data_IF_056048172550
#
_entry.id   IF_056048172550
#
_cell.length_a   1.000
_cell.length_b   1.000
_cell.length_c   1.000
_cell.angle_alpha   90.00
_cell.angle_beta   90.00
_cell.angle_gamma   90.00
#
_symmetry.space_group_name_H-M   'P 1'
#
loop_
_entity.id
_entity.type
_entity.pdbx_description
1 polymer ?
#
# COMPACT_ATOMS: atom_id res chain seq x y z
N UNK A 1 -14.35 22.59 6.99
CA UNK A 1 -12.98 22.22 6.65
C UNK A 1 -11.97 22.54 7.73
N UNK A 2 -11.25 21.63 8.08
CA UNK A 2 -10.70 21.80 9.55
C UNK A 2 -9.23 22.09 8.68
N UNK A 3 -8.21 21.84 9.87
CA UNK A 3 -6.59 22.24 9.87
C UNK A 3 -5.70 21.55 8.69
N UNK A 4 -6.54 20.48 8.08
CA UNK A 4 -6.30 19.66 6.34
C UNK A 4 -5.64 21.04 5.53
N UNK A 5 -5.89 21.64 5.89
CA UNK A 5 -5.78 23.24 4.36
C UNK A 5 -4.53 23.35 4.77
N UNK A 6 -3.58 23.20 6.53
CA UNK A 6 -2.91 23.98 6.41
C UNK A 6 -1.55 22.80 6.47
N UNK A 7 -1.68 21.44 5.68
CA UNK A 7 -0.93 20.88 5.45
C UNK A 7 -0.15 21.20 4.51
N UNK A 8 1.30 21.49 5.16
CA UNK A 8 2.42 21.47 3.38
C UNK A 8 2.97 20.20 3.17
N UNK A 9 2.57 19.84 1.90
CA UNK A 9 3.58 18.88 1.20
C UNK A 9 4.64 19.26 0.54
N UNK A 10 5.83 18.81 0.87
CA UNK A 10 7.11 18.76 0.39
C UNK A 10 7.68 17.18 -0.16
N UNK A 11 8.62 17.39 -0.73
CA UNK A 11 9.71 16.55 -1.26
C UNK A 11 11.14 16.45 -0.23
N UNK A 12 10.95 15.30 0.25
CA UNK A 12 11.71 15.00 1.14
C UNK A 12 12.70 13.96 0.93
N UNK A 13 14.38 13.54 1.18
CA UNK A 13 15.70 12.77 1.22
C UNK A 13 14.90 11.62 1.53
N UNK A 14 14.91 10.57 1.11
CA UNK A 14 14.64 9.03 1.03
C UNK A 14 15.11 8.14 2.90
N UNK A 15 16.21 9.03 3.10
CA UNK A 15 16.38 8.75 4.31
C UNK A 15 15.67 8.93 5.71
N UNK A 16 14.75 10.29 5.53
CA UNK A 16 14.17 10.63 6.29
C UNK A 16 12.57 9.68 5.91
N UNK A 17 12.28 9.77 4.82
CA UNK A 17 11.19 9.00 4.44
C UNK A 17 11.15 8.00 5.05
N UNK A 18 12.04 6.80 5.13
CA UNK A 18 12.23 5.73 5.09
C UNK A 18 12.48 5.25 6.79
N UNK A 19 13.05 6.20 7.25
CA UNK A 19 12.84 5.99 8.84
C UNK A 19 11.23 6.47 9.62
N UNK A 20 10.53 7.31 9.03
CA UNK A 20 9.30 7.41 9.27
C UNK A 20 8.34 6.50 9.02
N UNK A 21 8.85 5.67 7.62
CA UNK A 21 7.85 4.81 7.52
C UNK A 21 7.69 3.43 8.66
N UNK A 22 9.02 3.02 8.82
CA UNK A 22 9.47 2.09 9.56
C UNK A 22 9.05 1.98 10.89
N UNK A 23 8.72 3.67 11.31
CA UNK A 23 7.85 4.01 12.59
C UNK A 23 6.41 3.59 12.76
N UNK A 24 6.08 3.89 11.30
CA UNK A 24 4.71 4.24 11.22
C UNK A 24 3.47 3.72 10.49
N UNK A 25 4.17 2.65 9.49
CA UNK A 25 3.48 2.02 8.66
C UNK A 25 3.56 0.83 9.00
N UNK A 26 2.41 0.26 9.10
CA UNK A 26 1.79 -1.29 10.17
C UNK A 26 2.38 -2.31 9.58
N UNK A 27 3.51 -2.34 8.18
CA UNK A 27 4.84 -3.22 8.05
C UNK A 27 6.02 -2.77 8.23
N UNK A 28 6.20 -2.00 8.90
CA UNK A 28 7.74 -1.56 9.29
C UNK A 28 8.67 -1.43 8.60
N UNK A 29 8.07 -1.81 7.54
CA UNK A 29 8.86 -2.23 6.39
C UNK A 29 9.17 -1.03 4.89
N UNK A 30 10.32 -0.96 4.22
CA UNK A 30 10.83 0.32 3.45
C UNK A 30 10.31 -0.61 2.02
N UNK A 31 10.09 -0.01 0.98
CA UNK A 31 10.15 -0.42 -0.45
C UNK A 31 11.62 0.02 -0.94
N UNK A 32 11.94 -0.77 -1.42
CA UNK A 32 13.94 -0.28 -2.17
C UNK A 32 13.48 0.64 -3.66
N UNK A 33 12.77 0.03 -4.23
CA UNK A 33 12.07 0.80 -5.54
C UNK A 33 11.62 2.19 -5.34
N UNK A 34 11.17 2.48 -4.31
CA UNK A 34 10.51 4.16 -3.96
C UNK A 34 11.82 5.24 -4.69
N UNK A 35 11.80 5.75 -5.40
CA UNK A 35 12.31 7.14 -5.42
C UNK A 35 11.95 8.55 -5.28
N UNK A 36 10.32 8.74 -4.86
CA UNK A 36 9.81 9.90 -5.12
C UNK A 36 9.34 10.21 -3.60
N UNK A 37 10.15 10.92 -2.66
CA UNK A 37 8.93 10.79 -1.30
C UNK A 37 8.61 12.09 -0.72
N UNK A 38 7.31 12.30 -0.61
CA UNK A 38 6.87 13.35 0.23
C UNK A 38 6.62 13.63 0.99
N UNK A 39 6.94 14.06 1.91
CA UNK A 39 6.68 15.15 3.69
C UNK A 39 5.28 15.71 4.05
N UNK A 40 4.41 15.41 4.84
CA UNK A 40 3.36 15.76 5.39
C UNK A 40 3.66 16.76 6.21
N UNK A 41 3.60 18.12 6.41
CA UNK A 41 4.36 19.13 7.54
C UNK A 41 2.64 19.39 7.96
N UNK A 42 2.73 19.33 9.51
CA UNK A 42 1.63 20.59 9.54
C UNK A 42 2.21 20.76 10.93
N UNK A 43 1.62 21.86 11.57
CA UNK A 43 2.67 23.12 12.54
C UNK A 43 4.36 22.66 12.19
N UNK A 44 5.08 22.75 11.25
CA UNK A 44 6.73 22.40 11.13
C UNK A 44 7.15 21.13 11.15
N UNK A 45 6.73 20.18 11.58
CA UNK A 45 6.70 18.58 12.05
C UNK A 45 5.91 17.85 11.15
N UNK A 46 6.67 16.80 10.70
CA UNK A 46 6.43 15.68 9.94
C UNK A 46 5.80 14.74 10.37
N UNK A 47 4.33 14.61 9.70
CA UNK A 47 3.55 13.83 10.21
C UNK A 47 2.83 12.96 9.50
N UNK A 48 3.50 12.74 8.17
CA UNK A 48 3.18 11.64 6.98
C UNK A 48 3.93 11.69 5.87
N UNK A 49 4.18 10.79 5.68
CA UNK A 49 5.01 10.07 4.38
C UNK A 49 4.38 9.58 3.27
N UNK A 50 4.49 9.66 1.93
CA UNK A 50 3.97 9.05 0.56
C UNK A 50 5.34 8.91 -0.02
N UNK A 51 5.30 7.64 -0.73
CA UNK A 51 6.71 7.18 -1.35
C UNK A 51 6.06 6.74 -2.82
N UNK A 52 6.89 6.88 -3.61
CA UNK A 52 6.18 6.60 -5.32
C UNK A 52 7.71 6.12 -5.90
N UNK A 53 7.33 4.78 -6.76
CA UNK A 53 8.45 3.95 -7.54
C UNK A 53 8.13 3.39 -8.31
N UNK A 54 8.60 2.14 -8.92
CA UNK A 54 8.66 1.15 -9.86
C UNK A 54 7.72 0.51 -9.13
N UNK A 55 6.60 -0.53 -9.43
CA UNK A 55 5.75 -1.37 -9.22
C UNK A 55 6.56 -2.85 -9.29
N UNK A 56 6.68 -3.30 -8.23
CA UNK A 56 7.29 -4.97 -8.10
C UNK A 56 7.27 -5.89 -9.12
N UNK A 57 5.66 -5.48 -10.06
CA UNK A 57 5.81 -6.42 -11.13
C UNK A 57 5.47 -5.30 -12.05
N UNK A 58 6.72 -4.41 -12.67
CA UNK A 58 6.46 -3.50 -13.74
C UNK A 58 5.65 -3.82 -15.09
N UNK A 59 6.32 -5.30 -15.46
CA UNK A 59 6.16 -5.44 -16.72
C UNK A 59 4.38 -5.94 -16.74
N UNK A 60 4.01 -6.45 -15.94
CA UNK A 60 2.76 -6.75 -15.90
C UNK A 60 1.86 -5.06 -15.35
N UNK A 61 2.13 -4.78 -14.49
CA UNK A 61 1.35 -3.30 -14.23
C UNK A 61 1.36 -2.89 -15.80
N UNK A 62 2.45 -2.72 -16.62
CA UNK A 62 2.58 -2.20 -17.94
C UNK A 62 1.37 -2.18 -18.77
N UNK A 63 0.97 -3.42 -18.26
CA UNK A 63 -0.30 -3.79 -19.34
C UNK A 63 -1.46 -3.08 -18.97
N UNK A 64 -1.65 -2.91 -17.68
CA UNK A 64 -2.90 -2.15 -17.54
C UNK A 64 -3.71 -0.99 -18.32
N UNK A 65 -2.54 0.02 -18.76
CA UNK A 65 -3.05 0.55 -19.73
C UNK A 65 -2.74 1.17 -21.02
N UNK A 66 -2.84 1.25 -21.89
CA UNK A 66 -2.61 1.57 -23.49
C UNK A 66 -1.74 2.94 -23.28
N UNK A 67 -0.77 2.80 -24.69
CA UNK A 67 -0.13 4.31 -24.63
C UNK A 67 0.95 4.47 -23.70
N UNK A 68 1.19 3.17 -22.86
CA UNK A 68 2.07 3.58 -21.98
C UNK A 68 3.46 3.19 -21.86
N UNK A 69 4.86 4.01 -21.68
CA UNK A 69 6.00 3.52 -21.97
C UNK A 69 6.38 2.90 -20.58
N UNK A 70 7.72 2.44 -20.47
CA UNK A 70 8.06 2.10 -18.93
C UNK A 70 8.39 2.66 -17.83
N UNK A 71 8.82 4.21 -18.31
CA UNK A 71 8.65 5.53 -17.21
C UNK A 71 7.84 6.22 -16.75
N UNK A 72 6.62 5.79 -17.75
CA UNK A 72 5.48 6.72 -17.72
C UNK A 72 4.25 6.66 -16.55
N UNK A 73 4.49 5.44 -15.56
CA UNK A 73 3.44 5.54 -14.73
C UNK A 73 4.65 4.82 -13.62
N UNK A 74 3.94 5.29 -11.98
CA UNK A 74 4.35 5.51 -10.71
C UNK A 74 3.60 4.45 -10.01
N UNK A 75 3.69 3.59 -9.06
CA UNK A 75 3.06 3.26 -7.75
C UNK A 75 3.10 4.07 -6.45
N UNK A 76 2.59 4.34 -5.94
CA UNK A 76 2.23 4.89 -5.10
C UNK A 76 2.87 3.48 -3.62
N UNK A 77 3.81 3.21 -3.64
CA UNK A 77 4.09 2.15 -2.67
C UNK A 77 4.32 2.12 -1.27
N UNK A 78 4.26 3.14 -0.50
CA UNK A 78 4.34 3.22 0.85
C UNK A 78 3.38 4.70 1.11
N UNK A 79 2.45 4.13 2.16
CA UNK A 79 2.01 5.52 2.61
C UNK A 79 1.84 5.63 4.47
N UNK A 80 2.34 6.35 5.05
CA UNK A 80 2.18 6.62 6.21
C UNK A 80 2.04 7.63 7.09
N UNK A 81 0.91 7.66 7.82
CA UNK A 81 0.69 8.65 8.66
C UNK A 81 0.41 8.15 10.35
N UNK A 82 0.97 9.52 11.11
CA UNK A 82 0.66 9.55 12.28
C UNK A 82 -1.11 9.96 12.82
N UNK A 83 -1.35 9.61 13.86
CA UNK A 83 -2.30 10.13 14.37
C UNK A 83 -2.87 11.61 14.76
N UNK A 84 -1.48 12.70 13.87
CA UNK A 84 -1.72 14.00 14.52
C UNK A 84 -2.49 14.63 14.01
N UNK A 85 -2.13 13.94 12.08
CA UNK A 85 -2.83 14.77 11.23
C UNK A 85 -4.47 14.32 11.35
N UNK A 86 -5.65 15.97 10.85
CA UNK A 86 -6.93 16.00 11.31
C UNK A 86 -7.46 14.96 9.82
N UNK A 87 -8.52 14.32 10.05
CA UNK A 87 -9.45 13.58 9.17
C UNK A 87 -9.25 14.80 7.64
N UNK A 88 -9.60 13.34 6.88
CA UNK A 88 -9.14 13.68 5.47
C UNK A 88 -7.56 14.45 5.09
N UNK A 89 -6.99 14.06 5.50
CA UNK A 89 -4.93 14.35 5.50
C UNK A 89 -4.93 13.89 4.14
N UNK A 90 -5.20 12.40 4.10
CA UNK A 90 -4.67 11.36 3.37
C UNK A 90 -4.42 12.38 2.28
N UNK A 91 -6.07 11.65 1.80
CA UNK A 91 -6.93 12.24 0.33
C UNK A 91 -6.20 13.73 -0.17
N UNK A 92 -6.38 14.67 0.66
CA UNK A 92 -5.36 15.72 0.47
C UNK A 92 -4.14 15.59 -0.18
N UNK A 93 -3.22 14.91 1.07
CA UNK A 93 -1.97 14.63 0.56
C UNK A 93 -1.86 13.96 -0.89
N UNK A 94 -2.71 12.69 -1.43
CA UNK A 94 -2.69 12.10 -2.57
C UNK A 94 -3.05 13.12 -3.45
N UNK A 95 -4.22 14.22 -3.81
CA UNK A 95 -4.16 15.43 -4.29
C UNK A 95 -3.54 16.11 -4.85
N UNK A 96 -2.69 16.48 -3.75
CA UNK A 96 -1.56 17.50 -3.92
C UNK A 96 -0.43 16.51 -4.69
N UNK A 97 -0.05 15.45 -3.96
CA UNK A 97 0.82 14.86 -4.47
C UNK A 97 0.88 14.72 -5.86
N UNK A 98 -0.28 14.26 -6.32
CA UNK A 98 -0.56 14.07 -8.55
C UNK A 98 -0.42 15.66 -8.55
N UNK A 99 -1.34 16.47 -8.26
CA UNK A 99 -0.40 17.78 -8.91
C UNK A 99 0.59 18.14 -8.82
N UNK A 100 1.56 17.75 -7.67
CA UNK A 100 3.10 18.09 -7.84
C UNK A 100 3.82 17.48 -9.35
N UNK A 101 3.35 15.92 -8.99
CA UNK A 101 3.56 15.09 -9.78
C UNK A 101 3.50 15.45 -11.35
N UNK A 102 2.34 15.96 -11.77
CA UNK A 102 1.37 16.20 -12.65
C UNK A 102 2.59 17.63 -13.36
N UNK A 103 2.53 18.53 -12.36
CA UNK A 103 3.66 19.74 -13.00
C UNK A 103 4.85 19.43 -13.05
N UNK A 104 6.22 18.72 -12.26
CA UNK A 104 7.33 18.51 -12.45
C UNK A 104 7.87 17.47 -13.22
N UNK A 105 7.01 16.00 -13.42
CA UNK A 105 7.38 14.79 -14.14
C UNK A 105 5.89 14.53 -15.04
N UNK A 106 5.76 15.55 -16.44
CA UNK A 106 4.57 15.87 -16.72
C UNK A 106 4.77 14.32 -17.98
N UNK A 107 5.61 13.73 -18.00
CA UNK A 107 5.86 12.10 -18.57
C UNK A 107 4.76 10.80 -17.75
N UNK A 108 4.70 11.36 -16.60
CA UNK A 108 3.64 10.22 -15.69
C UNK A 108 2.24 10.54 -16.33
N UNK A 109 1.92 9.24 -16.56
CA UNK A 109 0.41 9.81 -17.11
C UNK A 109 -0.28 8.87 -16.02
N UNK A 110 -0.41 7.92 -15.52
CA UNK A 110 -0.82 7.36 -14.32
C UNK A 110 -0.12 6.82 -13.03
N UNK A 111 -0.97 6.81 -12.28
CA UNK A 111 -0.57 6.20 -10.91
C UNK A 111 -1.09 4.92 -10.25
N UNK A 112 -0.62 3.98 -9.85
CA UNK A 112 -1.14 2.72 -9.20
C UNK A 112 -1.12 2.63 -8.02
N UNK A 113 -1.97 1.75 -7.48
CA UNK A 113 -1.80 1.47 -5.55
C UNK A 113 -2.65 0.76 -5.16
N UNK A 114 -1.82 -0.17 -4.35
CA UNK A 114 -2.41 -1.34 -3.58
C UNK A 114 -3.11 -1.15 -2.12
N UNK A 115 -4.17 -1.56 -1.90
CA UNK A 115 -4.98 -1.70 -0.42
C UNK A 115 -4.49 -3.13 0.13
N UNK A 116 -3.82 -2.90 1.06
CA UNK A 116 -3.94 -4.67 1.79
C UNK A 116 -4.62 -5.02 2.69
N UNK A 117 -6.23 -5.41 2.32
CA UNK A 117 -7.08 -5.36 3.38
C UNK A 117 -7.10 -6.28 4.82
N UNK A 118 -5.69 -7.22 4.53
CA UNK A 118 -5.43 -8.41 4.58
C UNK A 118 -4.50 -7.89 6.63
N UNK A 119 -3.84 -6.73 6.58
CA UNK A 119 -3.13 -6.19 7.77
C UNK A 119 -4.03 -4.69 7.64
N UNK A 120 -4.59 -3.67 6.61
CA UNK A 120 -4.62 -2.18 6.87
C UNK A 120 -6.17 -2.35 6.53
N UNK A 121 -6.35 -1.56 5.38
CA UNK A 121 -8.12 -1.38 4.98
C UNK A 121 -8.34 -1.37 3.20
N UNK A 122 -9.43 -1.37 2.88
CA UNK A 122 -9.75 -1.45 1.96
C UNK A 122 -9.78 -0.35 0.20
N UNK A 123 -9.09 0.85 0.69
CA UNK A 123 -8.40 1.34 -0.02
C UNK A 123 -9.39 2.57 0.12
N UNK A 124 -10.53 3.09 1.17
CA UNK A 124 -11.27 4.03 1.02
C UNK A 124 -10.54 5.65 0.82
N UNK A 125 -9.36 5.66 1.54
CA UNK A 125 -8.18 6.74 0.75
C UNK A 125 -8.19 7.12 -0.74
N UNK A 126 -8.09 5.85 -1.37
CA UNK A 126 -7.57 5.91 -2.69
C UNK A 126 -9.42 6.22 -3.62
N UNK A 127 -10.42 5.45 -3.04
CA UNK A 127 -11.59 6.04 -3.50
C UNK A 127 -12.12 7.53 -3.54
N UNK A 128 -11.62 8.39 -2.58
CA UNK A 128 -11.81 9.71 -1.79
C UNK A 128 -11.29 10.50 -2.82
N UNK A 129 -10.00 9.75 -3.25
CA UNK A 129 -9.37 10.34 -3.91
C UNK A 129 -9.27 10.50 -5.70
N UNK A 130 -10.26 10.00 -6.17
CA UNK A 130 -10.90 9.53 -7.75
C UNK A 130 -9.89 8.38 -7.93
N UNK A 131 -9.08 7.43 -7.11
CA UNK A 131 -8.93 6.36 -8.13
C UNK A 131 -10.01 5.51 -8.65
N UNK A 132 -9.91 4.77 -9.47
CA UNK A 132 -10.39 3.76 -9.96
C UNK A 132 -10.62 2.29 -9.77
N UNK A 133 -10.97 1.27 -8.59
CA UNK A 133 -10.94 0.08 -8.27
C UNK A 133 -10.54 -0.75 -9.77
N UNK A 134 -9.50 -1.38 -9.97
CA UNK A 134 -9.32 -2.93 -11.10
C UNK A 134 -9.25 -3.90 -10.57
N UNK A 135 -8.60 -4.50 -9.44
CA UNK A 135 -8.66 -5.10 -8.84
C UNK A 135 -9.09 -5.61 -7.21
N UNK A 136 -9.92 -7.54 -7.03
CA UNK A 136 -10.13 -7.72 -5.74
C UNK A 136 -9.86 -9.24 -6.03
N UNK A 137 -8.62 -9.24 -4.92
CA UNK A 137 -8.17 -10.36 -5.12
C UNK A 137 -7.85 -10.75 -3.97
N UNK A 138 -8.18 -12.05 -3.22
CA UNK A 138 -7.87 -12.47 -2.13
C UNK A 138 -6.52 -12.90 -1.69
N UNK A 139 -6.26 -12.56 -0.14
CA UNK A 139 -4.71 -12.61 -0.07
C UNK A 139 -4.00 -13.74 -0.65
N UNK A 140 -2.76 -13.59 -0.60
CA UNK A 140 -2.24 -15.07 -1.05
C UNK A 140 -0.51 -14.92 -0.60
N UNK A 141 -0.41 -13.53 0.03
CA UNK A 141 1.04 -13.26 0.47
C UNK A 141 0.93 -13.31 2.09
N UNK A 142 -0.05 -12.95 2.84
CA UNK A 142 0.39 -12.98 4.46
C UNK A 142 -0.39 -14.85 5.24
N UNK A 143 0.78 -14.31 6.29
CA UNK A 143 0.49 -15.46 6.73
C UNK A 143 0.06 -15.06 8.00
N UNK A 144 -0.89 -16.27 8.79
CA UNK A 144 -1.16 -15.75 10.55
C UNK A 144 -0.25 -16.96 11.12
N UNK A 145 0.44 -16.68 12.09
CA UNK A 145 0.93 -17.10 13.08
C UNK A 145 0.08 -18.06 13.92
N UNK A 146 0.18 -19.01 15.11
CA UNK A 146 -0.55 -19.53 15.84
C UNK A 146 -0.60 -18.43 17.57
N UNK A 147 0.76 -17.29 17.53
CA UNK A 147 0.44 -16.33 17.78
C UNK A 147 -0.96 -15.08 17.93
N UNK A 148 -1.12 -15.14 16.60
CA UNK A 148 -1.88 -14.09 15.84
C UNK A 148 -0.98 -13.80 15.06
N UNK A 149 0.23 -13.57 15.19
CA UNK A 149 1.04 -12.51 14.11
C UNK A 149 1.20 -12.62 12.77
N UNK A 150 0.63 -11.70 12.06
CA UNK A 150 0.64 -11.92 10.67
C UNK A 150 1.97 -11.03 10.20
N UNK A 151 2.49 -12.20 9.28
CA UNK A 151 4.01 -11.73 8.64
C UNK A 151 3.50 -12.29 6.83
N UNK A 152 4.04 -11.50 5.92
CA UNK A 152 4.50 -11.70 4.41
C UNK A 152 5.22 -13.05 4.00
N UNK A 153 4.84 -13.21 3.10
CA UNK A 153 5.65 -14.08 2.66
C UNK A 153 7.21 -13.95 1.88
N UNK A 154 7.29 -12.50 1.51
CA UNK A 154 7.99 -11.70 1.21
C UNK A 154 9.34 -11.61 2.21
N UNK A 155 8.72 -11.69 3.51
CA UNK A 155 9.89 -11.29 4.96
C UNK A 155 10.40 -12.93 5.14
N UNK A 156 9.26 -13.91 4.97
CA UNK A 156 9.41 -15.50 5.39
C UNK A 156 10.31 -16.04 4.44
N UNK A 157 10.55 -15.65 2.87
CA UNK A 157 11.16 -16.11 1.71
C UNK A 157 12.41 -15.43 1.45
N UNK A 158 12.54 -14.06 1.65
CA UNK A 158 13.65 -13.60 1.41
C UNK A 158 14.76 -13.92 1.14
N UNK A 159 15.59 -14.16 0.49
CA UNK A 159 16.89 -14.89 0.58
C UNK A 159 17.84 -13.63 0.69
N UNK A 160 18.09 -12.30 0.50
CA UNK A 160 18.72 -11.58 0.61
C UNK A 160 18.73 -10.96 2.22
N UNK A 161 17.87 -11.63 2.88
CA UNK A 161 17.72 -11.39 4.50
C UNK A 161 17.48 -12.44 4.98
N UNK A 162 18.84 -13.37 4.88
CA UNK A 162 18.48 -14.35 6.05
C UNK A 162 18.66 -14.40 7.86
N UNK A 163 19.21 -13.17 7.79
CA UNK A 163 18.83 -13.08 9.05
C UNK A 163 17.59 -12.90 9.70
N UNK A 164 16.78 -11.68 9.58
CA UNK A 164 15.50 -11.43 9.29
C UNK A 164 14.99 -12.89 9.61
N UNK A 165 15.05 -13.96 8.47
CA UNK A 165 14.24 -15.11 8.79
C UNK A 165 14.68 -16.50 9.53
N UNK A 166 16.33 -16.09 10.36
CA UNK A 166 16.99 -17.25 11.15
C UNK A 166 16.01 -16.60 12.55
N UNK A 167 15.76 -15.24 12.80
CA UNK A 167 15.38 -14.91 14.00
C UNK A 167 13.98 -15.53 14.36
N UNK A 168 12.76 -15.72 12.90
CA UNK A 168 11.52 -15.97 13.06
C UNK A 168 11.49 -17.15 13.25
N UNK A 169 12.41 -17.79 12.52
CA UNK A 169 12.18 -19.41 12.65
C UNK A 169 12.62 -19.69 13.97
N UNK A 170 13.93 -19.14 14.42
CA UNK A 170 13.83 -19.46 15.88
C UNK A 170 12.72 -19.06 16.97
N UNK A 171 11.98 -17.89 16.64
CA UNK A 171 11.38 -17.64 17.42
C UNK A 171 10.01 -18.31 17.31
N UNK A 172 9.83 -19.23 16.19
CA UNK A 172 8.62 -19.87 16.00
C UNK A 172 9.05 -21.38 16.34
N UNK A 173 10.16 -21.48 16.54
CA UNK A 173 10.93 -23.35 16.03
C UNK A 173 10.42 -23.25 15.02
N UNK A 174 10.59 -23.22 14.07
CA UNK A 174 10.65 -23.56 12.59
C UNK A 174 12.15 -23.45 12.30
N UNK A 175 12.00 -25.05 11.05
CA UNK A 175 13.68 -25.38 10.13
C UNK A 175 13.84 -24.12 9.89
N UNK A 176 15.33 -23.68 9.90
CA UNK A 176 15.60 -22.92 8.87
C UNK A 176 16.55 -23.35 7.88
N UNK A 177 15.75 -23.40 6.69
CA UNK A 177 16.60 -23.72 5.27
C UNK A 177 16.87 -22.39 4.41
N UNK A 178 18.03 -22.55 3.88
CA UNK A 178 18.87 -21.33 3.09
C UNK A 178 17.56 -20.91 1.71
N UNK A 179 16.71 -22.13 1.53
CA UNK A 179 16.15 -21.99 0.55
C UNK A 179 14.79 -21.37 0.39
N UNK A 180 14.23 -20.72 -0.43
CA UNK A 180 12.94 -20.11 0.20
C UNK A 180 11.72 -20.94 -0.45
N UNK A 181 11.27 -21.32 0.99
CA UNK A 181 10.36 -22.36 1.39
C UNK A 181 9.08 -21.45 2.42
N UNK A 182 7.68 -21.88 2.15
CA UNK A 182 7.12 -21.79 3.25
C UNK A 182 6.64 -22.35 3.93
N UNK A 183 7.12 -24.21 3.41
CA UNK A 183 7.09 -25.37 4.43
C UNK A 183 7.03 -25.43 5.82
N UNK A 184 8.32 -24.91 6.16
CA UNK A 184 9.07 -25.38 7.68
C UNK A 184 8.10 -24.24 8.44
N UNK A 185 7.23 -23.02 8.19
CA UNK A 185 6.27 -21.99 8.47
C UNK A 185 4.88 -22.44 8.45
N UNK A 186 4.52 -23.45 7.60
CA UNK A 186 3.34 -24.28 7.39
C UNK A 186 3.32 -25.50 8.53
N UNK A 187 4.16 -26.36 8.96
CA UNK A 187 4.45 -27.41 9.63
C UNK A 187 4.45 -27.09 10.65
N UNK A 188 4.78 -25.67 11.52
CA UNK A 188 4.52 -24.87 12.37
C UNK A 188 3.22 -24.53 13.29
N UNK A 189 2.15 -24.26 12.07
CA UNK A 189 0.78 -23.91 12.47
C UNK A 189 0.64 -22.88 11.57
N UNK A 190 1.36 -21.79 10.94
CA UNK A 190 1.36 -20.48 9.72
C UNK A 190 0.27 -21.18 9.05
N UNK A 191 -0.87 -20.15 9.01
CA UNK A 191 -2.38 -20.25 8.08
C UNK A 191 -1.89 -19.30 7.45
N UNK A 192 -2.38 -19.08 5.83
CA UNK A 192 -3.09 -18.13 5.08
C UNK A 192 -3.83 -17.07 5.57
N UNK A 193 -3.67 -15.69 5.57
CA UNK A 193 -4.35 -14.87 6.74
C UNK A 193 -5.29 -14.75 5.77
N UNK A 194 -6.67 -14.64 6.56
CA UNK A 194 -7.87 -14.28 5.39
C UNK A 194 -7.96 -12.64 5.10
N UNK A 195 -8.79 -12.63 3.87
CA UNK A 195 -8.29 -10.95 3.88
C UNK A 195 -8.28 -10.38 1.78
N UNK A 196 -8.20 -9.62 1.71
CA UNK A 196 -8.28 -8.85 0.44
C UNK A 196 -7.41 -8.19 0.15
N UNK A 197 -6.69 -8.11 -1.37
CA UNK A 197 -5.71 -7.22 -1.88
C UNK A 197 -6.72 -6.46 -3.13
N UNK A 198 -6.62 -5.20 -2.70
CA UNK A 198 -7.41 -4.78 -3.87
C UNK A 198 -6.10 -3.56 -4.92
N UNK A 199 -6.94 -3.43 -5.55
CA UNK A 199 -5.91 -2.49 -6.56
C UNK A 199 -6.53 -1.12 -7.36
N UNK A 200 -5.67 0.14 -7.20
CA UNK A 200 -6.36 1.20 -7.48
C UNK A 200 -5.68 1.80 -8.84
N UNK A 201 -6.38 2.49 -9.24
CA UNK A 201 -5.44 2.96 -10.58
C UNK A 201 -6.23 4.77 -10.82
N UNK A 202 -5.07 5.56 -10.91
CA UNK A 202 -5.12 7.04 -11.02
C UNK A 202 -4.65 7.59 -12.47
N UNK A 203 -5.73 8.40 -13.62
CA UNK A 203 -5.25 8.41 -14.48
C UNK A 203 -4.64 10.50 -14.50
N UNK A 204 -3.70 10.42 -14.60
CA UNK A 204 -3.14 11.84 -14.62
C UNK A 204 -3.84 12.16 -16.10
N UNK A 205 -2.74 11.42 -17.23
CA UNK A 205 -3.21 11.58 -18.53
C UNK A 205 -4.30 11.27 -18.97
N UNK A 206 -5.58 12.12 -19.30
CA UNK A 206 -6.81 11.14 -19.84
C UNK A 206 -7.34 11.10 -20.66
N UNK A 207 -5.67 10.49 -22.04
CA UNK A 207 -5.74 9.78 -23.56
C UNK A 207 -5.16 8.65 -23.35
N UNK A 208 -4.95 8.18 -22.10
CA UNK A 208 -4.80 7.04 -21.76
C UNK A 208 -5.40 6.30 -21.03
N UNK A 209 -6.00 4.85 -21.82
CA UNK A 209 -7.02 3.92 -21.76
C UNK A 209 -6.57 2.66 -20.88
N UNK A 210 -7.72 2.48 -19.32
CA UNK A 210 -7.51 1.07 -18.62
C UNK A 210 -7.89 0.15 -19.70
N UNK A 211 -7.17 -0.92 -19.72
CA UNK A 211 -7.36 -2.05 -20.35
C UNK A 211 -8.01 -3.68 -19.71
N UNK A 212 -7.48 -2.84 -18.04
CA UNK A 212 -8.27 -3.85 -17.19
C UNK A 212 -9.55 -3.73 -16.94
N UNK A 213 -10.26 -4.47 -16.33
CA UNK A 213 -12.11 -3.91 -15.57
C UNK A 213 -11.84 -3.30 -15.20
N UNK A 214 -12.83 -2.01 -14.76
CA UNK A 214 -12.89 -1.13 -13.78
C UNK A 214 -14.17 -1.21 -13.02
N UNK A 215 -14.07 -2.16 -11.92
CA UNK A 215 -14.91 -2.69 -10.60
C UNK A 215 -15.63 -1.64 -10.21
N UNK A 216 -16.99 -1.65 -10.46
CA UNK A 216 -17.80 -1.03 -9.66
C UNK A 216 -17.50 -1.10 -8.00
N UNK A 217 -17.29 0.34 -7.05
CA UNK A 217 -17.00 0.08 -5.51
C UNK A 217 -18.18 -0.78 -4.61
N UNK A 218 -19.51 -0.90 -5.55
CA UNK A 218 -20.13 -1.59 -4.57
C UNK A 218 -19.55 -3.30 -4.84
N UNK A 219 -19.11 -3.82 -5.64
CA UNK A 219 -18.15 -5.26 -5.82
C UNK A 219 -17.18 -5.42 -4.43
N UNK A 220 -16.59 -4.47 -4.00
CA UNK A 220 -16.11 -4.94 -2.35
C UNK A 220 -17.07 -5.14 -1.56
N UNK A 221 -18.35 -4.81 -1.30
CA UNK A 221 -19.41 -5.13 -0.34
C UNK A 221 -19.75 -6.43 -0.51
N UNK A 222 -20.40 -6.49 -2.32
CA UNK A 222 -20.90 -7.93 -2.63
C UNK A 222 -19.56 -9.37 -2.40
N UNK A 223 -18.47 -9.18 -2.24
CA UNK A 223 -17.47 -9.84 -2.23
C UNK A 223 -16.62 -9.99 -0.96
N UNK A 224 -17.87 -9.27 -0.15
CA UNK A 224 -17.24 -8.97 1.44
C UNK A 224 -15.49 -8.75 1.51
N UNK A 225 -15.04 -7.65 0.46
CA UNK A 225 -13.94 -7.53 1.00
C UNK A 225 -13.78 -5.77 1.33
N UNK A 226 -14.77 -5.38 2.06
CA UNK A 226 -14.71 -4.75 2.73
C UNK A 226 -14.27 -4.52 4.40
N UNK A 227 -12.94 -4.51 4.80
CA UNK A 227 -11.93 -4.12 5.93
C UNK A 227 -11.42 -2.68 6.31
N UNK A 228 -10.67 -2.82 7.42
CA UNK A 228 -10.32 -1.89 8.19
C UNK A 228 -9.64 -2.45 9.46
N UNK A 229 -8.19 -1.65 9.43
CA UNK A 229 -7.76 -2.49 10.41
C UNK A 229 -7.16 -3.94 10.38
N UNK A 230 -7.42 -4.84 8.98
CA UNK A 230 -6.75 -5.93 8.96
C UNK A 230 -8.63 -6.68 9.18
N UNK A 231 -9.22 -6.15 10.05
CA UNK A 231 -10.90 -6.67 10.02
C UNK A 231 -11.69 -6.70 8.86
N UNK A 232 -12.91 -7.11 8.91
CA UNK A 232 -14.06 -7.20 8.31
C UNK A 232 -14.86 -5.96 8.40
N UNK A 233 -15.56 -5.58 8.23
CA UNK A 233 -16.44 -4.74 7.96
C UNK A 233 -17.75 -4.22 7.33
N UNK A 234 -18.69 -4.27 8.00
CA UNK A 234 -20.15 -4.28 6.97
C UNK A 234 -20.26 -3.64 6.57
N UNK A 235 -21.11 -3.15 5.51
CA UNK A 235 -21.93 -1.96 4.94
C UNK A 235 -22.54 -0.75 5.93
N UNK A 236 -22.97 -1.33 6.67
CA UNK A 236 -23.50 -0.23 8.03
C UNK A 236 -22.49 -0.25 9.21
N UNK A 237 -21.56 -1.23 8.91
CA UNK A 237 -20.36 -0.29 10.11
C UNK A 237 -19.61 0.38 9.58
N UNK A 238 -19.48 0.64 8.50
CA UNK A 238 -18.85 1.75 7.34
C UNK A 238 -19.56 3.21 7.10
N UNK A 239 -21.01 2.44 7.28
CA UNK A 239 -21.64 4.40 6.86
C UNK A 239 -21.58 4.88 8.63
N UNK A 240 -22.01 4.20 9.69
CA UNK A 240 -21.91 4.57 10.81
C UNK A 240 -21.04 5.55 11.41
N UNK A 241 -19.36 5.17 10.73
CA UNK A 241 -18.24 5.42 11.19
C UNK A 241 -17.76 6.43 9.61
N UNK A 242 -18.66 7.01 8.76
CA UNK A 242 -18.63 8.26 8.28
C UNK A 242 -19.03 9.62 8.40
#
# INVERSE_FOLDING_TARGET
MGRAKEIILKVIPSKIANEFVKKHHYSGKVVPNSKLHFGAFLDNKLHGVMSYGSSMDKRKTLTYCDNTLWNEFLELNRMAFDDYLPKYSESRCIAISIKLIKKNAPHIKWIISFADGTMCGDGTIYRASGFKLIKIGSNSTIYEFPDGVRISTLTLTNSGDLQSRKKICKKYGAEFTSKASMKPFIDIGAKKASGFMLGYIYLIDKTCKIRVPVIPFSEIDKKGAGMYKGEKITLQKRRANN
#
